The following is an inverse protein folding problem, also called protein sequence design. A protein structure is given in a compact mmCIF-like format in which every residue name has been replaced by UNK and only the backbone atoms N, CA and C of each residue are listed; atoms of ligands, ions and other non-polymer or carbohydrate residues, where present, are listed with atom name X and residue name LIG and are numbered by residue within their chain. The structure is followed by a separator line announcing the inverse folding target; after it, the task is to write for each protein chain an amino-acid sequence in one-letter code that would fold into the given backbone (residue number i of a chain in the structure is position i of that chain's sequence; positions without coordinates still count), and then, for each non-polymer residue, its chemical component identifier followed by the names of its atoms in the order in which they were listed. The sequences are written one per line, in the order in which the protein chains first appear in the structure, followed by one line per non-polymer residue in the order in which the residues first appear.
data_IF_829213957606
#
_entry.id   IF_829213957606
#
_cell.length_a   1.000
_cell.length_b   1.000
_cell.length_c   1.000
_cell.angle_alpha   90.00
_cell.angle_beta   90.00
_cell.angle_gamma   90.00
#
_symmetry.space_group_name_H-M   'P 1'
#
loop_
_entity.id
_entity.type
_entity.pdbx_description
1 polymer ?
#
# COMPACT_ATOMS: atom_id res chain seq x y z
N UNK A 1 16.58 16.40 28.17
CA UNK A 1 16.16 17.06 27.77
C UNK A 1 14.62 17.38 28.50
N UNK A 2 13.87 15.85 28.62
CA UNK A 2 12.78 15.62 29.09
C UNK A 2 12.12 16.89 30.33
N UNK A 3 13.20 16.71 31.34
CA UNK A 3 13.15 17.27 32.91
C UNK A 3 13.11 18.59 32.55
N UNK A 4 13.90 19.45 31.31
CA UNK A 4 13.71 20.93 31.60
C UNK A 4 12.58 21.65 30.33
N UNK A 5 11.56 20.21 30.06
CA UNK A 5 10.37 20.52 29.30
C UNK A 5 9.71 20.68 30.28
N UNK A 6 9.70 19.69 31.32
CA UNK A 6 8.90 19.32 32.73
C UNK A 6 8.91 20.44 33.55
N UNK A 7 9.80 21.32 33.59
CA UNK A 7 9.57 23.08 34.08
C UNK A 7 9.01 24.11 33.57
N UNK A 8 8.83 23.92 32.22
CA UNK A 8 7.89 24.58 31.66
C UNK A 8 6.61 24.53 31.97
N UNK A 9 5.61 25.71 32.21
CA UNK A 9 4.27 25.61 32.64
C UNK A 9 3.18 25.05 31.87
N UNK A 10 3.65 25.80 30.26
CA UNK A 10 2.90 25.23 29.58
C UNK A 10 2.65 24.21 28.61
N UNK A 11 4.13 23.71 28.50
CA UNK A 11 4.33 22.10 27.80
C UNK A 11 4.46 21.46 28.80
N UNK A 12 4.44 21.57 30.01
CA UNK A 12 4.49 20.36 31.08
C UNK A 12 3.13 19.39 30.32
N UNK A 13 1.92 20.00 30.87
CA UNK A 13 0.85 19.11 29.91
C UNK A 13 0.67 17.98 28.93
N UNK A 14 1.71 18.74 27.88
CA UNK A 14 1.76 18.14 26.32
C UNK A 14 2.98 17.40 26.04
N UNK A 15 4.01 17.66 26.90
CA UNK A 15 5.15 16.92 26.67
C UNK A 15 5.12 15.24 26.69
N UNK A 16 4.07 14.52 27.76
CA UNK A 16 3.46 13.25 27.37
C UNK A 16 3.13 12.94 26.03
N UNK A 17 2.63 13.43 25.29
CA UNK A 17 1.65 13.70 24.08
C UNK A 17 2.81 13.69 22.66
N UNK A 18 3.97 14.64 23.14
CA UNK A 18 4.56 14.89 22.57
C UNK A 18 5.64 13.59 21.92
N UNK A 19 6.51 13.03 23.69
CA UNK A 19 7.01 11.98 23.46
C UNK A 19 6.44 10.33 22.98
N UNK A 20 5.06 10.40 22.51
CA UNK A 20 4.35 9.65 21.87
C UNK A 20 4.11 9.62 20.91
N UNK A 21 4.13 10.81 19.76
CA UNK A 21 4.21 11.23 18.62
C UNK A 21 5.19 11.10 17.97
N UNK A 22 6.42 11.55 18.92
CA UNK A 22 8.04 11.18 18.38
C UNK A 22 8.39 10.14 18.29
N UNK A 23 7.97 8.92 19.09
CA UNK A 23 7.84 7.09 19.25
C UNK A 23 7.28 7.23 18.03
N UNK A 24 6.12 7.41 18.02
CA UNK A 24 5.34 6.97 16.98
C UNK A 24 6.06 7.17 15.46
N UNK A 25 6.53 8.48 15.08
CA UNK A 25 6.99 8.45 13.86
C UNK A 25 8.41 7.95 14.02
N UNK A 26 8.72 7.32 14.77
CA UNK A 26 10.53 6.78 14.69
C UNK A 26 9.83 5.58 14.39
N UNK A 27 8.87 4.84 14.85
CA UNK A 27 8.44 3.35 14.24
C UNK A 27 8.20 3.36 13.02
N UNK A 28 7.50 4.60 12.65
CA UNK A 28 7.21 4.19 10.97
C UNK A 28 8.38 4.83 10.04
N UNK A 29 8.88 5.21 10.43
CA UNK A 29 10.26 5.95 10.21
C UNK A 29 11.40 4.80 9.65
N UNK A 30 11.60 3.96 10.87
CA UNK A 30 12.31 2.45 10.83
C UNK A 30 11.50 1.73 10.21
N UNK A 31 10.27 1.48 9.99
CA UNK A 31 9.88 0.62 9.25
C UNK A 31 9.85 0.81 7.51
N UNK A 32 9.61 2.16 7.26
CA UNK A 32 9.60 2.46 5.92
C UNK A 32 10.40 1.90 4.89
N UNK A 33 11.84 1.71 5.22
CA UNK A 33 12.56 0.68 4.52
C UNK A 33 12.58 -0.32 3.98
N UNK A 34 11.89 -0.89 5.13
CA UNK A 34 11.70 -2.41 5.13
C UNK A 34 10.17 -3.09 5.01
N UNK A 35 10.52 -4.30 3.58
CA UNK A 35 9.68 -4.84 2.86
C UNK A 35 8.90 -6.27 4.25
N UNK A 36 10.11 -6.52 5.19
CA UNK A 36 9.64 -7.40 6.25
C UNK A 36 10.62 -7.03 7.68
N UNK A 37 10.48 -7.03 8.70
CA UNK A 37 11.10 -6.95 9.71
C UNK A 37 10.47 -7.41 11.52
N UNK A 38 12.06 -8.15 11.65
CA UNK A 38 11.85 -8.78 12.89
C UNK A 38 11.93 -7.89 13.92
N UNK A 39 10.60 -8.34 14.70
CA UNK A 39 9.95 -7.19 16.00
C UNK A 39 11.37 -7.53 17.01
N UNK A 40 12.15 -8.53 17.62
CA UNK A 40 12.81 -8.80 18.03
C UNK A 40 14.06 -8.01 18.09
N UNK A 41 14.30 -7.50 16.89
CA UNK A 41 15.69 -6.36 16.74
C UNK A 41 14.86 -5.10 16.88
N UNK A 42 13.81 -4.92 16.37
CA UNK A 42 12.88 -3.53 16.69
C UNK A 42 12.84 -3.73 18.15
N UNK A 43 12.52 -4.65 18.60
CA UNK A 43 12.16 -4.20 20.53
C UNK A 43 13.76 -3.72 21.12
N UNK A 44 14.77 -4.53 20.52
CA UNK A 44 16.32 -4.12 20.83
C UNK A 44 16.37 -2.80 20.84
N UNK A 45 16.51 -2.14 19.54
CA UNK A 45 16.44 -1.10 19.22
C UNK A 45 15.34 0.61 19.50
N UNK A 46 14.43 -0.42 19.90
CA UNK A 46 13.35 1.12 20.98
C UNK A 46 13.14 0.50 22.41
N UNK A 47 14.21 0.00 22.83
CA UNK A 47 14.47 -0.71 24.16
C UNK A 47 13.27 -0.76 24.83
N UNK A 48 12.18 -1.83 24.42
CA UNK A 48 10.50 -1.82 24.75
C UNK A 48 10.57 -3.29 24.65
N UNK A 49 9.75 -3.83 25.32
CA UNK A 49 9.47 -5.34 25.49
C UNK A 49 8.57 -5.25 24.03
N UNK A 50 8.82 -6.78 23.36
CA UNK A 50 8.41 -7.32 22.26
C UNK A 50 6.11 -7.24 22.06
N UNK A 51 5.86 -7.17 23.38
CA UNK A 51 4.28 -7.20 23.57
C UNK A 51 3.81 -6.21 23.41
N UNK A 52 4.44 -4.72 24.11
CA UNK A 52 4.10 -3.60 24.01
C UNK A 52 4.82 -2.83 22.69
N UNK A 53 5.45 -3.24 22.17
CA UNK A 53 5.67 -2.61 20.29
C UNK A 53 4.84 -3.18 19.08
N UNK A 54 4.29 -4.75 19.93
CA UNK A 54 3.44 -5.12 19.03
C UNK A 54 2.04 -4.65 18.90
N UNK A 55 1.68 -3.86 20.37
CA UNK A 55 0.59 -3.46 20.69
C UNK A 55 0.48 -1.73 20.00
N UNK A 56 1.78 -1.04 20.35
CA UNK A 56 1.78 -0.04 19.49
C UNK A 56 1.69 -0.21 18.15
N UNK A 57 2.35 -0.77 17.71
CA UNK A 57 2.14 -0.86 16.19
C UNK A 57 0.87 -1.77 15.71
N UNK A 58 0.23 -2.10 16.47
CA UNK A 58 -1.00 -2.47 16.14
C UNK A 58 -2.00 -1.05 16.25
N UNK A 59 -1.51 -0.42 17.04
CA UNK A 59 -2.42 0.75 17.38
C UNK A 59 -2.12 2.12 16.23
N UNK A 60 -1.14 2.33 15.31
CA UNK A 60 -0.60 2.39 14.39
C UNK A 60 -0.81 1.86 13.07
N UNK A 61 -1.14 0.73 12.69
CA UNK A 61 -1.74 -0.07 11.56
C UNK A 61 -3.74 0.22 11.79
N UNK A 62 -4.12 0.40 12.71
CA UNK A 62 -5.36 0.63 13.09
C UNK A 62 -5.48 1.90 12.95
N UNK A 63 -4.77 2.87 12.95
CA UNK A 63 -4.90 4.59 12.68
C UNK A 63 -4.70 4.78 11.21
N UNK A 64 -3.78 3.40 10.42
CA UNK A 64 -4.07 3.67 8.96
C UNK A 64 -2.16 4.58 8.74
N UNK A 65 -1.43 4.63 9.62
CA UNK A 65 -0.57 5.79 9.54
C UNK A 65 0.69 4.24 8.80
N UNK A 66 0.80 3.29 9.02
CA UNK A 66 1.75 1.87 9.37
C UNK A 66 0.73 0.72 7.77
N UNK A 67 1.11 1.29 6.56
CA UNK A 67 0.05 -0.58 5.62
C UNK A 67 1.35 -1.57 6.23
N UNK A 68 0.72 -2.59 7.13
CA UNK A 68 1.44 -3.68 7.68
C UNK A 68 0.42 -4.79 8.30
N UNK A 69 1.14 -5.95 7.83
CA UNK A 69 0.37 -7.11 8.43
C UNK A 69 1.71 -7.90 9.75
N UNK A 70 1.34 -8.08 10.76
CA UNK A 70 1.39 -8.55 11.95
C UNK A 70 1.45 -9.90 11.92
N UNK A 71 2.90 -10.71 11.79
CA UNK A 71 2.51 -11.89 12.22
C UNK A 71 2.71 -12.63 13.88
N UNK A 72 2.10 -12.72 14.49
CA UNK A 72 2.32 -12.77 16.03
C UNK A 72 3.06 -13.98 16.60
N UNK A 73 3.42 -14.77 16.01
CA UNK A 73 3.63 -16.19 15.92
C UNK A 73 4.80 -16.04 15.58
N UNK A 74 5.75 -15.82 14.41
CA UNK A 74 7.49 -15.58 13.83
C UNK A 74 7.72 -14.33 14.69
N UNK A 75 6.99 -13.71 15.08
CA UNK A 75 7.41 -11.68 15.81
C UNK A 75 7.50 -10.73 14.69
N UNK A 76 7.36 -11.15 13.23
CA UNK A 76 7.94 -10.29 12.12
C UNK A 76 6.39 -9.61 11.62
N UNK A 77 7.29 -8.25 11.33
CA UNK A 77 6.25 -7.14 10.53
C UNK A 77 6.32 -7.64 8.97
N UNK A 78 5.54 -7.69 8.35
CA UNK A 78 5.37 -7.82 7.04
C UNK A 78 4.73 -6.09 6.49
N UNK A 79 5.36 -5.63 4.95
CA UNK A 79 4.79 -4.21 4.44
C UNK A 79 3.64 -5.26 3.60
N UNK A 80 2.29 -4.42 3.65
CA UNK A 80 1.25 -4.48 2.72
C UNK A 80 1.69 -4.16 1.30
N UNK A 81 2.68 -2.82 1.40
CA UNK A 81 2.63 -2.59 -0.16
C UNK A 81 2.80 -3.71 -1.24
N UNK A 82 2.11 -3.96 -1.85
CA UNK A 82 2.56 -4.52 -3.33
C UNK A 82 3.42 -3.73 -4.01
N UNK A 83 4.77 -4.77 -4.18
CA UNK A 83 5.74 -3.64 -5.43
C UNK A 83 5.01 -3.05 -6.12
N UNK A 84 4.79 -1.58 -6.16
CA UNK A 84 5.15 -0.33 -7.26
C UNK A 84 5.06 -0.80 -9.22
N UNK A 85 5.85 -1.56 -8.91
CA UNK A 85 7.20 -1.93 -9.69
C UNK A 85 6.06 -2.95 -10.70
N UNK A 86 5.84 -4.24 -10.29
CA UNK A 86 5.22 -5.23 -10.38
C UNK A 86 3.85 -5.41 -10.85
N UNK A 87 3.07 -3.73 -10.14
CA UNK A 87 1.45 -4.14 -10.77
C UNK A 87 1.87 -3.33 -11.94
N UNK A 88 2.81 -2.12 -12.25
CA UNK A 88 3.10 -1.28 -13.08
C UNK A 88 2.94 -2.51 -14.03
N UNK A 89 4.26 -3.53 -13.99
CA UNK A 89 4.20 -4.37 -15.05
C UNK A 89 3.35 -5.03 -15.31
N UNK A 90 2.36 -5.73 -14.07
CA UNK A 90 1.30 -6.44 -14.84
C UNK A 90 -0.17 -5.43 -15.55
N UNK A 91 -0.29 -4.16 -15.02
CA UNK A 91 -1.20 -3.45 -15.63
C UNK A 91 -0.67 -2.87 -17.27
N UNK A 92 0.92 -2.97 -17.32
CA UNK A 92 1.52 -2.70 -18.24
C UNK A 92 0.71 -4.30 -19.98
N UNK A 93 1.21 -4.78 -19.48
CA UNK A 93 0.84 -6.48 -19.78
C UNK A 93 -0.52 -6.77 -20.87
N UNK A 94 -1.23 -6.87 -19.50
CA UNK A 94 -2.61 -6.26 -20.02
C UNK A 94 -2.94 -5.58 -21.01
N UNK A 95 -2.72 -4.39 -20.88
CA UNK A 95 -3.10 -2.72 -21.82
C UNK A 95 -2.67 -3.52 -22.86
N UNK A 96 -1.33 -4.36 -23.08
CA UNK A 96 -0.25 -4.28 -24.26
C UNK A 96 -1.27 -5.50 -25.22
N UNK A 97 -1.62 -6.53 -24.19
CA UNK A 97 -2.70 -7.49 -24.45
C UNK A 97 -4.22 -7.52 -25.40
N UNK A 98 -4.93 -6.01 -24.93
CA UNK A 98 -5.80 -5.37 -24.95
C UNK A 98 -5.67 -4.78 -26.64
N UNK A 99 -4.97 -3.99 -26.50
CA UNK A 99 -4.13 -2.91 -27.72
C UNK A 99 -4.46 -4.12 -28.76
N UNK A 100 -3.62 -5.14 -28.76
CA UNK A 100 -3.32 -6.08 -29.55
C UNK A 100 -4.41 -7.13 -30.46
N UNK A 101 -5.32 -6.62 -28.75
CA UNK A 101 -6.62 -7.55 -29.47
C UNK A 101 -7.45 -6.85 -29.74
N UNK A 102 -7.66 -5.40 -29.43
CA UNK A 102 -8.34 -4.69 -30.12
C UNK A 102 -7.60 -4.04 -32.11
N UNK A 103 -6.55 -3.83 -31.70
CA UNK A 103 -5.76 -3.75 -33.09
C UNK A 103 -5.97 -5.15 -34.37
N UNK A 104 -5.95 -6.20 -33.98
CA UNK A 104 -6.19 -7.27 -34.61
C UNK A 104 -7.93 -6.98 -35.32
N UNK A 105 -9.04 -6.72 -34.15
CA UNK A 105 -10.70 -6.61 -34.52
C UNK A 105 -10.87 -6.09 -35.79
N UNK A 106 -9.52 -4.41 -35.73
CA UNK A 106 -9.78 -3.17 -36.28
C UNK A 106 -9.53 -3.63 -37.99
N UNK A 107 -7.98 -4.46 -37.72
CA UNK A 107 -8.10 -5.37 -39.06
C UNK A 107 -8.42 -6.04 -39.54
N UNK A 108 -9.10 -6.66 -38.93
CA UNK A 108 -10.31 -7.27 -39.09
C UNK A 108 -11.04 -7.01 -39.89
N UNK A 109 -11.89 -5.94 -39.36
CA UNK A 109 -12.78 -5.08 -39.72
C UNK A 109 -12.44 -4.64 -40.95
N UNK A 110 -11.73 -4.32 -40.64
CA UNK A 110 -10.98 -3.27 -42.41
C UNK A 110 -10.98 -3.91 -43.54
N UNK A 111 -10.32 -5.01 -43.07
CA UNK A 111 -10.45 -6.28 -44.39
C UNK A 111 -12.10 -6.41 -45.07
N UNK A 112 -12.78 -6.87 -43.65
CA UNK A 112 -14.47 -7.14 -44.32
C UNK A 112 -14.65 -6.00 -44.68
N UNK A 113 -14.72 -4.51 -44.35
CA UNK A 113 -14.93 -3.36 -45.45
C UNK A 113 -14.73 -3.81 -46.60
N UNK A 114 -13.35 -3.98 -47.04
CA UNK A 114 -12.67 -3.26 -48.39
C UNK A 114 -13.57 -4.84 -49.21
N UNK A 115 -13.93 -5.82 -48.76
CA UNK A 115 -14.69 -7.48 -49.39
C UNK A 115 -15.67 -6.98 -49.61
N UNK A 116 -16.43 -5.86 -48.94
CA UNK A 116 -18.22 -5.23 -48.87
C UNK A 116 -19.00 -6.68 -48.11
N UNK A 117 -17.82 -7.08 -47.23
CA UNK A 117 -18.71 -8.10 -46.48
C UNK A 117 -19.67 -7.68 -44.91
N UNK A 118 -20.97 -7.42 -45.19
CA UNK A 118 -21.40 -7.13 -43.95
C UNK A 118 -21.94 -8.19 -43.20
N UNK A 119 -21.69 -8.06 -41.69
CA UNK A 119 -21.83 -8.59 -40.79
C UNK A 119 -22.71 -8.01 -40.00
N UNK A 120 -23.69 -8.48 -39.71
CA UNK A 120 -25.16 -8.36 -38.73
C UNK A 120 -24.71 -8.12 -37.43
N UNK A 121 -24.30 -7.20 -36.49
CA UNK A 121 -23.31 -7.38 -35.31
C UNK A 121 -25.06 -7.02 -34.35
N UNK A 122 -25.67 -8.19 -33.83
CA UNK A 122 -26.64 -7.68 -32.78
C UNK A 122 -25.88 -6.98 -31.82
N UNK A 123 -26.11 -5.51 -31.50
CA UNK A 123 -25.37 -4.37 -30.44
C UNK A 123 -25.77 -4.51 -29.25
N UNK A 124 -26.26 -5.91 -28.89
CA UNK A 124 -27.14 -6.06 -27.52
C UNK A 124 -26.33 -6.64 -26.37
N UNK A 125 -24.72 -6.48 -26.54
CA UNK A 125 -23.34 -6.69 -25.33
C UNK A 125 -22.36 -5.24 -25.25
N UNK A 126 -22.97 -4.59 -25.74
CA UNK A 126 -21.66 -3.51 -26.29
C UNK A 126 -21.77 -2.12 -25.03
N UNK A 127 -22.99 -1.83 -24.65
CA UNK A 127 -23.40 -0.96 -23.60
C UNK A 127 -23.19 -0.82 -22.10
N UNK A 128 -22.63 -1.81 -21.34
CA UNK A 128 -22.97 -2.53 -20.07
C UNK A 128 -21.27 -1.90 -19.61
N UNK A 129 -20.16 -1.40 -20.34
CA UNK A 129 -18.68 -1.31 -19.91
C UNK A 129 -17.95 -0.41 -19.79
N UNK A 130 -18.79 0.86 -20.62
CA UNK A 130 -18.19 1.88 -21.46
C UNK A 130 -18.13 2.86 -20.37
N UNK A 131 -19.03 2.93 -18.81
CA UNK A 131 -19.22 4.07 -18.16
C UNK A 131 -18.96 3.64 -17.02
N UNK A 132 -17.67 3.08 -16.44
CA UNK A 132 -17.40 2.95 -14.62
C UNK A 132 -15.87 3.56 -14.89
#
# INVERSE_FOLDING_TARGET
MRDNLLLDIYLAPHVNKLYTQIRNRALIQYFSPYLSADMRKMSEAFNCTIFELENEIMQLILDGQIQARIDSHNKILFAKNADHRSLTFEKAITVGKEFQRRTRMLILRTAMLKKHVHVKVNILFINSELWQ
#
